data_IF_603102982135
#
_entry.id   IF_603102982135
#
_cell.length_a   1.000
_cell.length_b   1.000
_cell.length_c   1.000
_cell.angle_alpha   90.00
_cell.angle_beta   90.00
_cell.angle_gamma   90.00
#
_symmetry.space_group_name_H-M   'P 1'
#
loop_
_entity.id
_entity.type
_entity.pdbx_description
1 polymer ?
#
# COMPACT_ATOMS: atom_id res chain seq x y z
N UNK A 1 5.52 43.84 -23.67
CA UNK A 1 6.75 43.53 -22.30
C UNK A 1 6.57 42.13 -22.42
N UNK A 2 7.80 41.27 -22.80
CA UNK A 2 7.79 39.85 -23.19
C UNK A 2 8.24 39.19 -21.85
N UNK A 3 7.54 38.43 -21.11
CA UNK A 3 7.79 37.58 -20.07
C UNK A 3 9.21 37.00 -19.89
N UNK A 4 9.72 37.51 -18.81
CA UNK A 4 11.14 37.01 -19.06
C UNK A 4 10.80 35.21 -19.05
N UNK A 5 11.90 34.16 -19.56
CA UNK A 5 11.59 32.71 -19.13
C UNK A 5 11.64 32.03 -18.16
N UNK A 6 12.72 32.21 -16.87
CA UNK A 6 12.19 31.99 -15.37
C UNK A 6 11.00 32.12 -15.34
N UNK A 7 9.94 33.10 -15.49
CA UNK A 7 8.76 33.24 -14.92
C UNK A 7 7.60 32.14 -15.42
N UNK A 8 7.76 32.32 -16.92
CA UNK A 8 7.21 31.41 -17.41
C UNK A 8 7.14 29.89 -17.16
N UNK A 9 8.47 29.34 -16.78
CA UNK A 9 8.40 28.44 -16.67
C UNK A 9 8.34 28.00 -15.00
N UNK A 10 8.65 29.09 -14.42
CA UNK A 10 7.87 28.56 -12.67
C UNK A 10 6.60 28.63 -12.84
N UNK A 11 5.70 29.51 -13.56
CA UNK A 11 4.48 29.75 -13.62
C UNK A 11 3.94 28.32 -14.34
N UNK A 12 4.50 27.90 -15.69
CA UNK A 12 4.15 26.44 -15.93
C UNK A 12 4.53 25.03 -15.50
N UNK A 13 5.46 24.92 -13.96
CA UNK A 13 5.92 23.92 -13.21
C UNK A 13 4.80 23.92 -12.08
N UNK A 14 4.03 24.92 -11.54
CA UNK A 14 2.73 25.05 -10.53
C UNK A 14 1.46 24.31 -11.22
N UNK A 15 1.37 24.74 -12.39
CA UNK A 15 0.04 24.35 -13.00
C UNK A 15 0.10 24.25 -14.27
N UNK A 16 -0.97 22.97 -14.78
CA UNK A 16 -1.01 22.83 -16.29
C UNK A 16 -1.81 24.42 -16.54
N UNK A 17 -0.88 24.81 -17.83
CA UNK A 17 -1.60 25.88 -18.67
C UNK A 17 -0.75 27.26 -18.12
N UNK A 18 -0.49 27.19 -16.72
CA UNK A 18 -0.20 28.21 -16.40
C UNK A 18 0.81 29.16 -17.57
N UNK A 19 1.64 28.44 -17.80
CA UNK A 19 3.47 28.78 -18.83
C UNK A 19 2.34 29.87 -19.66
N UNK A 20 1.55 29.09 -20.87
CA UNK A 20 0.60 29.84 -21.77
C UNK A 20 0.04 30.61 -21.48
N UNK A 21 -0.52 30.91 -20.31
CA UNK A 21 -1.56 32.27 -19.89
C UNK A 21 -0.22 33.25 -19.89
N UNK A 22 0.91 33.25 -19.03
CA UNK A 22 2.09 34.00 -18.82
C UNK A 22 2.39 34.28 -20.51
N UNK A 23 2.08 33.80 -21.57
CA UNK A 23 2.97 33.84 -22.92
C UNK A 23 1.48 34.77 -23.59
N UNK A 24 0.34 34.61 -22.68
CA UNK A 24 -0.81 35.81 -23.63
C UNK A 24 -1.54 34.37 -24.33
N UNK A 25 -1.68 33.23 -24.25
CA UNK A 25 -2.10 31.81 -25.24
C UNK A 25 -3.06 31.54 -24.25
N UNK A 26 -4.49 31.97 -24.53
CA UNK A 26 -5.75 31.50 -23.95
C UNK A 26 -6.05 30.26 -23.66
N UNK A 27 -5.43 28.87 -24.54
CA UNK A 27 -5.69 27.99 -24.36
C UNK A 27 -4.72 27.38 -23.25
N UNK A 28 -4.01 28.08 -22.74
CA UNK A 28 -3.56 27.83 -21.22
C UNK A 28 -5.14 27.60 -19.95
N UNK A 29 -6.20 28.10 -20.49
CA UNK A 29 -7.52 27.83 -19.30
C UNK A 29 -7.77 26.80 -19.51
N UNK A 30 -8.12 25.67 -20.65
CA UNK A 30 -8.57 24.66 -21.25
C UNK A 30 -7.37 23.51 -20.58
N UNK A 31 -5.99 24.03 -20.31
CA UNK A 31 -5.54 23.08 -19.50
C UNK A 31 -4.94 23.21 -18.41
N UNK A 32 -5.98 24.27 -17.91
CA UNK A 32 -6.12 24.55 -16.30
C UNK A 32 -7.06 23.68 -16.17
N UNK A 33 -8.71 23.56 -16.69
CA UNK A 33 -9.69 22.72 -16.23
C UNK A 33 -9.30 21.48 -16.83
N UNK A 34 -8.55 20.88 -17.33
CA UNK A 34 -8.17 19.41 -17.62
C UNK A 34 -7.38 18.97 -16.50
N UNK A 35 -6.85 20.03 -15.89
CA UNK A 35 -6.04 19.96 -14.81
C UNK A 35 -6.90 19.23 -13.51
N UNK A 36 -7.75 20.20 -13.28
CA UNK A 36 -8.86 19.92 -12.25
C UNK A 36 -9.56 18.77 -12.29
N UNK A 37 -10.31 18.24 -13.70
CA UNK A 37 -10.92 17.34 -14.21
C UNK A 37 -10.15 15.95 -13.84
N UNK A 38 -8.65 15.99 -14.54
CA UNK A 38 -7.78 14.95 -14.01
C UNK A 38 -7.69 14.48 -12.49
N UNK A 39 -7.66 15.84 -11.90
CA UNK A 39 -7.43 15.91 -10.49
C UNK A 39 -8.63 15.05 -9.65
N UNK A 40 -9.85 15.37 -10.37
CA UNK A 40 -10.48 14.60 -9.47
C UNK A 40 -11.26 13.55 -10.23
N UNK A 41 -10.80 12.72 -11.70
CA UNK A 41 -10.97 11.84 -12.01
C UNK A 41 -10.01 10.66 -10.71
N UNK A 42 -8.17 11.59 -10.61
CA UNK A 42 -7.60 10.48 -9.64
C UNK A 42 -8.01 10.49 -8.40
N UNK A 43 -8.86 11.41 -7.55
CA UNK A 43 -9.07 11.24 -6.68
C UNK A 43 -9.88 9.99 -6.20
N UNK A 44 -10.95 10.22 -7.44
CA UNK A 44 -12.30 9.42 -7.57
C UNK A 44 -11.85 7.53 -7.46
N UNK A 45 -10.91 7.96 -8.60
CA UNK A 45 -10.10 6.76 -9.09
C UNK A 45 -9.37 6.09 -7.56
N UNK A 46 -8.31 6.43 -7.23
CA UNK A 46 -7.89 6.38 -6.09
C UNK A 46 -8.92 5.53 -4.91
N UNK A 47 -9.91 6.89 -4.84
CA UNK A 47 -10.63 6.44 -3.94
C UNK A 47 -11.70 4.49 -3.86
N UNK A 48 -11.96 4.98 -5.01
CA UNK A 48 -12.74 3.53 -5.59
C UNK A 48 -12.40 2.54 -5.92
N UNK A 49 -11.16 2.31 -5.91
CA UNK A 49 -9.99 1.41 -6.54
C UNK A 49 -9.20 0.94 -5.23
N UNK A 50 -9.16 1.76 -3.76
CA UNK A 50 -8.44 1.43 -2.66
C UNK A 50 -8.42 -0.13 -2.50
N UNK A 51 -7.10 -0.95 -2.51
CA UNK A 51 -7.64 -1.89 -1.63
C UNK A 51 -7.45 -3.55 -3.40
N UNK A 52 -7.40 -3.01 -4.18
CA UNK A 52 -7.63 -3.89 -5.32
C UNK A 52 -6.84 -3.52 -6.08
N UNK A 53 -6.44 -4.54 -7.34
CA UNK A 53 -5.08 -4.06 -8.31
C UNK A 53 -5.69 -3.38 -8.95
N UNK A 54 -6.72 -2.62 -9.06
CA UNK A 54 -7.37 -1.61 -10.19
C UNK A 54 -5.70 -0.11 -9.84
N UNK A 55 -5.71 -0.62 -8.47
CA UNK A 55 -4.98 0.57 -8.29
C UNK A 55 -3.60 1.11 -9.40
N UNK A 56 -3.08 -0.15 -9.74
CA UNK A 56 -2.27 0.51 -11.46
C UNK A 56 -3.04 0.93 -12.46
N UNK A 57 -3.86 1.24 -12.30
CA UNK A 57 -4.99 1.94 -13.15
C UNK A 57 -4.66 3.44 -12.77
N UNK A 58 -4.71 3.89 -11.53
CA UNK A 58 -4.69 4.68 -10.58
C UNK A 58 -3.35 5.40 -10.82
N UNK A 59 -2.14 4.47 -10.49
CA UNK A 59 -0.70 4.69 -11.01
C UNK A 59 -0.35 5.60 -12.71
N UNK A 60 -1.24 4.46 -13.53
CA UNK A 60 -1.30 4.67 -14.99
C UNK A 60 -2.04 6.35 -14.86
N UNK A 61 -3.10 6.79 -14.69
CA UNK A 61 -3.23 8.16 -14.19
C UNK A 61 -2.59 9.04 -13.65
N UNK A 62 -1.26 8.88 -12.28
CA UNK A 62 -0.83 9.83 -12.04
C UNK A 62 0.52 9.96 -12.99
N UNK A 63 1.46 8.54 -13.49
CA UNK A 63 1.95 8.61 -14.72
C UNK A 63 1.59 9.56 -15.48
N UNK A 64 0.45 9.31 -16.01
CA UNK A 64 -0.35 10.20 -17.58
C UNK A 64 -0.54 11.98 -16.77
N UNK A 65 -0.66 11.84 -15.96
CA UNK A 65 -0.90 13.49 -15.44
C UNK A 65 0.75 14.02 -15.22
N UNK A 66 1.64 13.37 -14.74
CA UNK A 66 3.07 13.79 -14.98
C UNK A 66 3.89 14.32 -16.63
N UNK A 67 3.44 12.96 -17.18
CA UNK A 67 3.43 12.91 -18.74
C UNK A 67 3.17 14.25 -19.36
N UNK A 68 1.89 14.44 -19.14
CA UNK A 68 1.29 15.62 -19.39
C UNK A 68 1.72 17.09 -18.82
N UNK A 69 2.10 17.10 -17.52
CA UNK A 69 2.47 18.04 -16.79
C UNK A 69 4.29 18.45 -17.65
N UNK A 70 4.72 17.68 -17.48
CA UNK A 70 6.06 17.88 -18.27
C UNK A 70 6.49 18.60 -19.34
N UNK A 71 5.71 17.74 -20.85
CA UNK A 71 5.11 17.92 -22.16
C UNK A 71 4.92 19.41 -22.13
N UNK A 72 3.84 19.92 -21.63
CA UNK A 72 3.46 21.43 -21.63
C UNK A 72 4.59 22.21 -21.14
N UNK A 73 5.49 22.14 -19.97
CA UNK A 73 6.58 22.91 -19.42
C UNK A 73 7.53 22.87 -20.56
N UNK A 74 7.59 21.91 -20.62
CA UNK A 74 8.72 21.85 -22.09
C UNK A 74 8.30 22.81 -23.17
N UNK A 75 6.78 22.50 -23.30
CA UNK A 75 6.21 23.56 -24.61
C UNK A 75 6.18 24.60 -23.96
N UNK A 76 5.90 25.30 -23.72
CA UNK A 76 6.15 26.78 -22.61
C UNK A 76 7.35 27.11 -22.92
N UNK A 77 7.97 26.61 -22.50
CA UNK A 77 9.94 26.85 -22.41
C UNK A 77 9.85 27.15 -24.23
N UNK A 78 10.15 26.09 -24.71
CA UNK A 78 10.29 26.30 -26.24
C UNK A 78 9.88 27.29 -26.73
N UNK A 79 8.06 27.77 -26.49
CA UNK A 79 7.76 28.55 -27.11
C UNK A 79 8.56 30.13 -26.58
N UNK A 80 8.81 30.27 -25.15
CA UNK A 80 9.00 31.33 -24.85
C UNK A 80 10.83 31.82 -25.37
N UNK A 81 11.73 30.51 -25.52
CA UNK A 81 12.84 31.00 -26.33
C UNK A 81 12.23 31.14 -27.81
N UNK A 82 11.49 30.75 -27.99
CA UNK A 82 11.47 31.12 -29.68
C UNK A 82 10.97 32.24 -29.68
N UNK A 83 10.31 33.23 -28.55
CA UNK A 83 10.23 34.39 -28.52
C UNK A 83 10.82 35.40 -27.60
N UNK A 84 12.40 34.84 -28.07
CA UNK A 84 13.82 35.78 -27.80
C UNK A 84 13.85 35.49 -26.19
N UNK A 85 13.08 34.74 -25.36
CA UNK A 85 13.82 35.18 -24.30
C UNK A 85 14.92 34.10 -23.67
N UNK A 86 15.95 34.55 -22.65
CA UNK A 86 17.22 33.55 -22.53
C UNK A 86 16.77 32.53 -21.76
N UNK A 87 17.73 31.91 -22.48
CA UNK A 87 17.71 30.32 -22.58
C UNK A 87 18.04 29.69 -21.29
N UNK A 88 17.54 30.37 -19.90
CA UNK A 88 18.02 30.09 -18.71
C UNK A 88 16.52 29.27 -17.84
N UNK A 89 16.94 27.97 -18.07
CA UNK A 89 15.45 27.14 -17.17
C UNK A 89 15.64 25.81 -16.81
N UNK A 90 17.06 24.96 -17.38
CA UNK A 90 17.55 24.02 -17.09
C UNK A 90 17.64 23.38 -15.92
N UNK A 91 18.13 24.06 -14.94
CA UNK A 91 18.25 23.41 -13.48
C UNK A 91 16.82 23.47 -12.61
N UNK A 92 16.18 24.46 -13.04
CA UNK A 92 14.35 24.43 -12.53
C UNK A 92 13.52 23.36 -12.81
N UNK A 93 13.87 22.46 -13.85
CA UNK A 93 13.07 21.50 -14.12
C UNK A 93 13.94 20.03 -13.45
N UNK A 94 15.37 20.23 -13.41
CA UNK A 94 15.84 19.22 -12.22
C UNK A 94 15.64 19.39 -10.64
N UNK A 95 15.25 20.82 -10.45
CA UNK A 95 14.41 20.46 -8.85
C UNK A 95 13.06 19.59 -8.88
N UNK A 96 12.29 19.98 -9.79
CA UNK A 96 10.73 18.92 -9.53
C UNK A 96 11.03 17.62 -9.66
N UNK A 97 11.98 17.31 -11.01
CA UNK A 97 11.92 15.66 -10.97
C UNK A 97 12.07 14.93 -9.57
N UNK A 98 12.95 15.42 -8.58
CA UNK A 98 12.73 14.55 -7.68
C UNK A 98 11.62 14.42 -6.73
N UNK A 99 10.71 15.66 -6.77
CA UNK A 99 9.46 15.60 -5.97
C UNK A 99 8.48 15.02 -6.79
N UNK A 100 8.51 14.70 -8.36
CA UNK A 100 7.30 14.11 -9.02
C UNK A 100 8.13 12.30 -8.58
N UNK A 101 9.08 12.45 -8.58
CA UNK A 101 9.56 10.89 -8.44
C UNK A 101 8.98 10.43 -7.24
N UNK A 102 9.26 10.90 -5.97
CA UNK A 102 8.93 10.65 -4.23
C UNK A 102 7.25 10.87 -4.18
N UNK A 103 6.27 11.79 -5.06
CA UNK A 103 5.28 11.32 -4.92
C UNK A 103 4.87 10.23 -5.98
N UNK A 104 5.24 9.96 -7.25
CA UNK A 104 4.82 8.38 -8.00
C UNK A 104 5.35 7.39 -6.70
N UNK A 105 6.83 7.47 -6.12
CA UNK A 105 7.00 6.30 -5.14
C UNK A 105 6.31 6.27 -4.32
N UNK A 106 5.54 7.03 -3.88
CA UNK A 106 4.22 7.19 -2.40
C UNK A 106 3.12 6.00 -2.60
N UNK A 107 3.01 6.76 -4.06
CA UNK A 107 1.39 6.07 -4.76
C UNK A 107 1.65 4.44 -4.99
N UNK A 108 3.06 4.45 -5.22
CA UNK A 108 3.20 2.80 -5.82
C UNK A 108 3.32 2.20 -4.54
N UNK A 109 4.05 2.79 -3.14
CA UNK A 109 4.02 1.97 -2.10
C UNK A 109 3.25 1.55 -1.21
N UNK A 110 2.33 2.80 -1.46
CA UNK A 110 1.11 3.14 -0.04
C UNK A 110 -0.23 1.90 -1.04
N UNK A 111 0.19 1.79 -2.59
CA UNK A 111 -1.00 1.16 -3.25
C UNK A 111 -0.12 0.07 -3.21
N UNK A 112 0.77 -0.63 -3.66
CA UNK A 112 1.37 -1.87 -3.62
C UNK A 112 1.62 -3.09 -2.31
N UNK A 113 1.35 -2.13 -1.27
CA UNK A 113 0.56 -2.27 0.19
C UNK A 113 -0.24 -3.33 0.95
N UNK A 114 -1.47 -2.10 0.41
CA UNK A 114 -2.99 -2.03 0.12
C UNK A 114 -3.54 -3.33 -0.79
N UNK A 115 -2.51 -3.61 -1.77
CA UNK A 115 -3.07 -4.61 -2.89
C UNK A 115 -2.77 -6.25 -2.18
N UNK A 116 -1.90 -6.00 -1.50
CA UNK A 116 -1.42 -7.51 -0.83
C UNK A 116 -2.47 -8.61 -0.30
N UNK A 117 -2.16 -9.94 0.09
CA UNK A 117 -2.86 -11.01 0.81
C UNK A 117 -2.66 -10.31 2.03
N UNK A 118 -1.69 -10.10 2.66
CA UNK A 118 -1.28 -10.00 3.88
C UNK A 118 -1.88 -8.83 4.65
N UNK A 119 -2.40 -7.61 3.42
CA UNK A 119 -3.14 -6.37 4.12
C UNK A 119 -4.22 -6.69 4.04
N UNK A 120 -5.11 -7.52 3.26
CA UNK A 120 -6.26 -7.89 3.74
C UNK A 120 -6.37 -8.65 4.90
N UNK A 121 -5.37 -9.55 5.14
CA UNK A 121 -5.17 -10.51 6.78
C UNK A 121 -4.96 -9.75 7.71
N UNK A 122 -4.02 -8.53 7.53
CA UNK A 122 -3.79 -6.85 8.55
C UNK A 122 -5.01 -6.46 8.89
N UNK A 123 -5.78 -5.93 8.20
CA UNK A 123 -6.93 -5.39 8.03
C UNK A 123 -7.94 -6.08 8.79
N UNK A 124 -8.24 -7.51 8.51
CA UNK A 124 -9.24 -8.78 9.38
C UNK A 124 -8.44 -8.78 10.75
N UNK A 125 -7.22 -8.85 11.19
CA UNK A 125 -6.81 -8.86 12.60
C UNK A 125 -7.11 -7.70 13.41
N UNK A 126 -6.81 -6.54 12.53
CA UNK A 126 -7.10 -4.94 13.32
C UNK A 126 -8.51 -4.87 13.62
N UNK A 127 -9.32 -5.22 12.52
CA UNK A 127 -11.01 -5.06 13.01
C UNK A 127 -11.22 -7.04 14.24
N UNK A 128 -10.86 -7.34 13.94
CA UNK A 128 -10.86 -8.59 14.98
C UNK A 128 -10.26 -8.13 16.68
N UNK A 129 -9.20 -7.38 16.79
CA UNK A 129 -8.88 -6.66 17.88
C UNK A 129 -9.36 -5.68 18.42
N UNK A 130 -10.10 -5.06 17.45
CA UNK A 130 -10.78 -3.74 17.32
C UNK A 130 -12.69 -4.04 17.79
N UNK A 131 -13.21 -5.37 17.69
CA UNK A 131 -14.30 -5.83 18.03
C UNK A 131 -15.06 -5.42 16.47
N UNK A 132 -14.93 -5.26 15.30
CA UNK A 132 -15.62 -4.55 14.39
C UNK A 132 -15.77 -5.34 13.29
N UNK A 133 -16.86 -6.57 13.91
CA UNK A 133 -17.19 -7.69 13.29
C UNK A 133 -17.27 -6.80 11.95
N UNK A 134 -18.07 -6.03 11.50
CA UNK A 134 -19.02 -5.50 9.88
C UNK A 134 -17.81 -5.11 9.33
N UNK A 135 -16.71 -4.77 9.85
CA UNK A 135 -15.55 -4.26 8.60
C UNK A 135 -14.67 -5.97 8.73
N UNK A 136 -15.08 -6.55 9.30
CA UNK A 136 -14.12 -8.28 9.31
C UNK A 136 -14.96 -8.72 7.92
N UNK A 137 -16.73 -9.20 8.41
CA UNK A 137 -17.66 -9.56 7.24
C UNK A 137 -17.17 -9.10 6.13
N UNK A 138 -16.79 -8.18 5.90
CA UNK A 138 -16.47 -7.73 4.52
C UNK A 138 -15.61 -7.75 4.18
N UNK A 139 -14.48 -8.56 4.34
CA UNK A 139 -12.95 -8.91 3.68
C UNK A 139 -13.46 -10.71 3.21
N UNK A 140 -14.36 -11.54 3.76
CA UNK A 140 -14.57 -12.78 3.36
C UNK A 140 -14.55 -12.48 1.89
N UNK A 141 -14.90 -13.71 1.16
CA UNK A 141 -15.04 -14.37 -0.23
C UNK A 141 -16.49 -14.46 -0.32
N UNK A 142 -17.44 -15.28 0.60
CA UNK A 142 -18.37 -15.53 0.82
C UNK A 142 -18.91 -14.86 1.90
N UNK A 143 -20.33 -14.83 2.34
CA UNK A 143 -21.28 -13.57 2.98
C UNK A 143 -20.78 -14.05 4.65
N UNK A 144 -20.71 -13.99 5.22
CA UNK A 144 -20.07 -14.07 6.95
C UNK A 144 -21.13 -13.54 7.68
N UNK A 145 -22.04 -13.28 8.72
CA UNK A 145 -23.11 -12.68 9.69
C UNK A 145 -21.68 -11.80 10.52
N UNK A 146 -22.24 -10.70 10.75
CA UNK A 146 -21.62 -10.09 11.91
C UNK A 146 -21.71 -11.29 13.52
N UNK A 147 -22.47 -11.79 13.72
CA UNK A 147 -23.45 -12.77 14.86
C UNK A 147 -22.05 -13.79 14.67
N UNK A 148 -22.23 -14.55 13.38
CA UNK A 148 -21.56 -16.28 13.24
C UNK A 148 -19.58 -15.56 13.65
N UNK A 149 -19.19 -14.27 13.41
CA UNK A 149 -17.88 -13.54 13.17
C UNK A 149 -17.58 -13.25 14.78
N UNK A 150 -18.37 -12.78 15.36
CA UNK A 150 -18.06 -12.61 16.80
C UNK A 150 -18.38 -13.97 17.92
N UNK A 151 -18.95 -15.15 17.58
CA UNK A 151 -18.82 -16.19 17.73
C UNK A 151 -17.94 -16.98 17.34
N UNK A 152 -17.30 -16.72 16.81
CA UNK A 152 -16.28 -17.42 15.75
C UNK A 152 -14.74 -17.17 16.27
N UNK A 153 -14.94 -15.82 16.33
CA UNK A 153 -13.80 -15.33 17.02
C UNK A 153 -13.71 -15.37 18.91
N UNK A 154 -14.93 -15.60 19.67
CA UNK A 154 -14.84 -16.37 20.91
C UNK A 154 -13.91 -17.57 20.86
N UNK A 155 -14.47 -17.94 19.82
CA UNK A 155 -14.23 -19.82 20.30
C UNK A 155 -12.22 -19.62 19.55
N UNK A 156 -11.95 -19.05 18.78
CA UNK A 156 -10.61 -18.77 18.23
C UNK A 156 -9.91 -18.43 19.17
N UNK A 157 -10.54 -17.18 20.03
CA UNK A 157 -9.81 -16.78 20.70
C UNK A 157 -9.47 -17.41 21.85
N UNK A 158 -10.66 -18.72 22.53
CA UNK A 158 -10.41 -19.14 23.79
C UNK A 158 -9.58 -20.42 23.18
N UNK A 159 -9.21 -21.08 22.21
CA UNK A 159 -8.56 -21.95 21.49
C UNK A 159 -7.18 -21.32 21.22
N UNK A 160 -6.82 -20.29 20.88
CA UNK A 160 -5.40 -19.23 20.66
C UNK A 160 -4.84 -19.53 21.96
N UNK A 161 -5.97 -18.88 22.90
CA UNK A 161 -5.33 -18.86 24.42
C UNK A 161 -4.74 -20.11 25.01
N UNK A 162 -5.72 -21.30 24.34
CA UNK A 162 -5.13 -22.69 25.24
C UNK A 162 -3.80 -23.16 24.57
N UNK A 163 -3.81 -22.95 23.81
CA UNK A 163 -2.36 -23.28 22.58
C UNK A 163 -1.39 -22.43 22.86
N UNK A 164 -1.63 -21.09 23.49
CA UNK A 164 -0.42 -20.17 23.95
C UNK A 164 0.15 -20.57 25.43
N UNK A 165 -0.76 -21.27 26.38
CA UNK A 165 -0.79 -21.94 27.67
C UNK A 165 -0.12 -23.31 27.57
N UNK A 166 -0.79 -23.68 26.31
CA UNK A 166 0.08 -25.18 26.41
C UNK A 166 1.80 -25.13 25.85
N UNK A 167 1.77 -24.50 24.95
CA UNK A 167 3.24 -23.89 24.31
C UNK A 167 4.31 -22.71 25.36
N UNK A 168 3.64 -22.80 26.45
CA UNK A 168 4.36 -22.13 27.36
C UNK A 168 4.88 -23.11 28.84
N UNK A 169 3.74 -24.20 28.78
CA UNK A 169 3.96 -25.07 29.58
C UNK A 169 4.86 -26.36 29.55
N UNK A 170 4.78 -26.55 28.17
CA UNK A 170 6.01 -27.59 27.41
C UNK A 170 6.93 -27.31 26.46
N UNK A 171 7.28 -26.35 26.98
CA UNK A 171 8.54 -25.37 26.43
C UNK A 171 9.19 -25.37 27.82
N UNK A 172 10.66 -25.18 27.52
CA UNK A 172 12.01 -24.91 28.58
C UNK A 172 12.12 -23.56 28.86
N UNK A 173 11.05 -22.68 28.83
CA UNK A 173 10.64 -21.21 28.22
C UNK A 173 9.18 -20.31 29.45
N UNK A 174 8.98 -21.36 30.39
CA UNK A 174 8.39 -21.11 31.53
C UNK A 174 8.63 -19.96 32.77
N UNK A 175 9.90 -19.64 32.28
CA UNK A 175 10.63 -18.28 33.21
C UNK A 175 10.94 -17.74 32.62
N UNK A 176 10.51 -16.91 30.90
CA UNK A 176 10.56 -15.36 30.31
C UNK A 176 9.49 -15.26 30.03
N UNK A 177 8.53 -15.76 29.64
CA UNK A 177 7.33 -15.20 29.33
C UNK A 177 6.14 -14.90 30.68
N UNK A 178 6.34 -13.47 31.06
CA UNK A 178 5.51 -13.26 32.24
C UNK A 178 3.80 -13.42 31.16
N UNK A 179 2.87 -13.80 31.66
CA UNK A 179 1.23 -14.17 31.46
C UNK A 179 0.92 -12.87 30.73
N UNK A 180 1.11 -11.56 31.18
CA UNK A 180 0.88 -10.42 30.83
C UNK A 180 1.16 -9.67 29.04
N UNK A 181 2.12 -10.39 28.79
CA UNK A 181 3.14 -10.40 27.82
C UNK A 181 3.04 -10.65 26.75
N UNK A 182 2.17 -12.02 26.34
CA UNK A 182 1.65 -12.73 25.48
C UNK A 182 -0.35 -12.41 25.62
N UNK A 183 -0.42 -10.87 24.50
CA UNK A 183 -1.38 -10.76 23.93
C UNK A 183 -1.41 -11.60 22.79
N UNK A 184 -2.32 -10.90 21.79
CA UNK A 184 -2.29 -11.14 20.14
C UNK A 184 -1.29 -10.84 19.52
N UNK A 185 -0.40 -9.85 19.90
CA UNK A 185 1.09 -9.17 19.77
C UNK A 185 1.93 -10.21 19.72
N UNK A 186 2.31 -11.45 19.58
CA UNK A 186 2.77 -11.87 20.02
C UNK A 186 2.67 -13.61 18.52
N UNK A 187 1.31 -12.99 17.92
CA UNK A 187 1.13 -13.71 16.50
C UNK A 187 1.93 -12.43 15.71
N UNK A 188 2.73 -13.75 14.78
CA UNK A 188 3.44 -13.19 13.56
C UNK A 188 3.03 -13.59 12.10
N UNK A 189 3.04 -13.49 11.15
CA UNK A 189 2.27 -13.85 9.81
C UNK A 189 3.03 -14.31 8.88
N UNK A 190 3.34 -15.30 8.53
CA UNK A 190 4.37 -15.84 7.37
C UNK A 190 3.62 -16.51 6.20
N UNK A 191 4.35 -16.05 4.99
CA UNK A 191 3.99 -16.30 3.95
C UNK A 191 4.60 -17.85 3.42
N UNK A 192 3.89 -19.19 3.67
CA UNK A 192 4.93 -20.14 3.72
C UNK A 192 5.57 -19.77 1.97
N UNK A 193 6.84 -19.92 1.56
CA UNK A 193 7.56 -19.96 0.65
C UNK A 193 7.01 -20.99 -0.78
N UNK A 194 6.27 -22.36 0.09
CA UNK A 194 5.27 -23.01 -1.23
C UNK A 194 4.42 -22.21 -1.40
N UNK A 195 4.62 -21.62 -2.46
CA UNK A 195 4.03 -21.17 -3.45
C UNK A 195 2.89 -21.96 -3.83
N UNK A 196 1.46 -21.79 -3.44
CA UNK A 196 -0.18 -22.62 -4.07
C UNK A 196 0.25 -22.75 -5.32
N UNK A 197 0.34 -23.84 -5.99
CA UNK A 197 0.37 -24.27 -7.52
C UNK A 197 -0.64 -22.78 -8.06
N UNK A 198 -1.92 -22.56 -7.42
CA UNK A 198 -3.08 -21.48 -7.69
C UNK A 198 -2.65 -20.28 -7.65
N UNK A 199 -2.53 -19.56 -8.58
CA UNK A 199 -2.07 -17.50 -8.16
C UNK A 199 -2.94 -16.79 -8.06
N UNK A 200 -3.84 -17.86 -7.75
CA UNK A 200 -5.42 -17.27 -7.24
C UNK A 200 -5.72 -17.53 -5.83
N UNK A 201 -5.08 -18.34 -5.23
CA UNK A 201 -5.12 -18.83 -3.60
C UNK A 201 -3.91 -18.47 -3.23
N UNK A 202 -3.95 -17.97 -1.70
CA UNK A 202 -2.71 -18.12 -1.09
C UNK A 202 -3.16 -18.33 0.24
N UNK A 203 -1.86 -19.11 1.05
CA UNK A 203 -2.09 -19.50 2.32
C UNK A 203 -1.20 -18.69 2.91
N UNK A 204 -1.84 -17.97 4.44
CA UNK A 204 -0.81 -17.07 5.21
C UNK A 204 -0.88 -18.32 6.51
N UNK A 205 0.27 -18.62 7.13
CA UNK A 205 0.67 -18.87 8.43
C UNK A 205 0.77 -18.42 9.48
N UNK A 206 0.03 -18.57 10.44
CA UNK A 206 0.07 -17.71 11.71
C UNK A 206 0.69 -18.28 12.55
N UNK A 207 1.56 -17.79 12.68
CA UNK A 207 2.88 -18.14 13.93
C UNK A 207 2.77 -17.58 15.18
N UNK A 208 3.08 -18.37 15.90
CA UNK A 208 3.46 -17.58 17.19
C UNK A 208 4.51 -17.29 18.01
N UNK A 209 5.13 -16.46 18.01
CA UNK A 209 6.68 -15.58 18.25
C UNK A 209 6.94 -15.57 19.27
N UNK A 210 8.40 -15.37 19.66
CA UNK A 210 8.85 -14.91 20.65
C UNK A 210 9.88 -14.30 20.57
N UNK A 211 10.06 -13.09 21.43
CA UNK A 211 11.37 -11.68 20.50
C UNK A 211 12.32 -12.16 21.38
N UNK A 212 13.12 -13.05 21.05
CA UNK A 212 14.49 -13.39 21.92
C UNK A 212 15.33 -12.06 21.70
N UNK A 213 16.30 -11.96 23.27
CA UNK A 213 17.60 -10.99 23.27
C UNK A 213 18.59 -12.24 23.13
N UNK A 214 19.35 -12.05 22.23
CA UNK A 214 20.55 -12.89 21.93
C UNK A 214 21.52 -11.57 21.72
N UNK A 215 22.10 -12.61 22.66
CA UNK A 215 24.07 -11.40 22.49
C UNK A 215 24.34 -11.77 21.26
N UNK A 216 24.73 -10.63 20.44
CA UNK A 216 24.96 -10.32 19.05
C UNK A 216 26.42 -9.73 18.85
N UNK A 217 27.46 -9.56 18.26
CA UNK A 217 28.36 -8.96 18.28
C UNK A 217 28.13 -7.68 16.75
N UNK A 218 28.64 -6.33 17.21
CA UNK A 218 28.61 -5.57 16.08
C UNK A 218 30.09 -5.55 15.86
N UNK A 219 30.53 -5.60 14.27
CA UNK A 219 31.69 -5.93 13.46
C UNK A 219 32.62 -6.94 13.95
N UNK A 220 32.02 -8.25 14.74
CA UNK A 220 33.09 -8.76 15.68
C UNK A 220 33.72 -8.47 17.13
N UNK A 221 33.28 -7.48 17.26
CA UNK A 221 34.27 -6.51 18.22
C UNK A 221 33.37 -6.07 19.37
N UNK A 222 32.05 -5.14 18.84
CA UNK A 222 31.57 -4.96 20.21
C UNK A 222 30.25 -5.32 20.98
N UNK A 223 29.61 -5.99 21.74
CA UNK A 223 29.18 -6.76 22.62
C UNK A 223 27.77 -5.91 22.11
N UNK A 224 27.10 -6.34 21.56
CA UNK A 224 25.61 -6.03 21.29
C UNK A 224 24.21 -7.09 21.41
N UNK A 225 22.99 -6.48 21.85
CA UNK A 225 22.31 -7.25 21.87
C UNK A 225 21.14 -7.14 20.71
N UNK A 226 20.62 -8.21 19.88
CA UNK A 226 19.96 -8.22 18.92
C UNK A 226 18.90 -8.70 19.70
N UNK A 227 17.59 -8.32 19.38
CA UNK A 227 16.13 -8.77 19.20
C UNK A 227 15.88 -9.49 18.08
N UNK A 228 15.74 -11.52 18.49
CA UNK A 228 15.51 -11.75 17.25
C UNK A 228 14.06 -12.39 17.56
N UNK A 229 13.25 -12.51 16.44
CA UNK A 229 11.71 -13.25 16.93
C UNK A 229 12.16 -14.25 16.15
N UNK A 230 11.79 -15.74 17.11
CA UNK A 230 11.79 -16.86 17.11
C UNK A 230 10.50 -17.45 16.82
N UNK A 231 10.23 -18.56 15.71
CA UNK A 231 9.08 -19.14 15.59
C UNK A 231 8.78 -20.12 16.84
N UNK A 232 7.75 -20.39 17.91
CA UNK A 232 7.46 -21.42 18.87
C UNK A 232 6.82 -21.92 18.28
N UNK A 233 6.08 -21.77 17.78
CA UNK A 233 4.47 -22.97 17.28
C UNK A 233 3.92 -22.03 16.07
N UNK A 234 3.17 -23.18 14.91
CA UNK A 234 1.75 -22.36 14.65
C UNK A 234 0.75 -22.18 15.05
N UNK A 235 -0.24 -21.64 14.88
CA UNK A 235 -1.13 -21.29 15.70
C UNK A 235 -2.55 -21.73 14.82
N UNK A 236 -2.48 -21.29 12.99
CA UNK A 236 -3.39 -22.07 12.80
C UNK A 236 -2.61 -21.36 10.88
N UNK A 237 -4.16 -21.49 10.11
CA UNK A 237 -3.86 -21.07 8.60
C UNK A 237 -5.25 -20.00 7.77
N UNK A 238 -4.63 -18.84 7.31
CA UNK A 238 -5.87 -18.12 7.00
C UNK A 238 -5.43 -18.66 5.06
N UNK A 239 -6.63 -19.17 4.49
CA UNK A 239 -6.56 -19.05 3.16
C UNK A 239 -7.30 -18.16 2.77
N UNK A 240 -6.26 -16.97 1.16
CA UNK A 240 -7.33 -16.26 0.88
C UNK A 240 -7.37 -16.35 -0.66
N UNK A 241 -8.32 -16.19 -1.34
CA UNK A 241 -8.72 -15.94 -2.45
C UNK A 241 -8.87 -14.87 -3.22
N UNK A 242 -8.08 -14.25 -4.59
CA UNK A 242 -8.33 -13.63 -5.39
C UNK A 242 -9.42 -13.81 -6.14
N UNK A 243 -10.43 -12.11 -6.05
CA UNK A 243 -11.54 -12.34 -6.89
C UNK A 243 -11.45 -11.33 -8.14
N UNK A 244 -12.02 -11.39 -8.92
CA UNK A 244 -12.56 -11.14 -10.13
C UNK A 244 -13.05 -9.36 -9.57
N UNK A 245 -12.66 -8.47 -9.57
CA UNK A 245 -13.95 -7.17 -9.47
C UNK A 245 -13.93 -6.90 -10.74
N UNK A 246 -15.49 -6.88 -11.15
CA UNK A 246 -16.05 -6.27 -12.54
C UNK A 246 -15.55 -6.93 -13.68
N UNK A 247 -16.12 -6.31 -15.04
CA UNK A 247 -15.19 -6.75 -16.16
C UNK A 247 -14.01 -6.57 -16.50
N UNK A 248 -13.11 -7.52 -17.38
CA UNK A 248 -11.44 -7.32 -17.54
C UNK A 248 -12.00 -6.15 -19.16
N UNK A 249 -10.90 -5.15 -18.78
CA UNK A 249 -10.97 -4.28 -19.77
C UNK A 249 -9.89 -4.70 -20.57
N UNK A 250 -10.12 -4.44 -22.35
CA UNK A 250 -9.32 -4.80 -22.81
C UNK A 250 -8.23 -3.96 -22.76
N UNK A 251 -7.00 -4.66 -22.87
CA UNK A 251 -5.30 -4.29 -22.27
C UNK A 251 -4.62 -4.95 -21.30
N UNK A 252 -5.72 -5.28 -20.01
CA UNK A 252 -5.41 -5.08 -18.70
C UNK A 252 -5.31 -6.22 -18.16
N UNK A 253 -5.14 -6.99 -17.07
CA UNK A 253 -4.97 -8.05 -16.39
C UNK A 253 -6.44 -8.00 -15.99
N UNK A 254 -7.35 -8.64 -15.30
CA UNK A 254 -8.80 -9.01 -14.49
C UNK A 254 -8.33 -8.23 -13.14
N UNK A 255 -8.71 -7.38 -12.66
CA UNK A 255 -8.33 -6.93 -11.78
C UNK A 255 -8.63 -7.81 -10.47
N UNK A 256 -8.30 -7.99 -9.26
CA UNK A 256 -8.41 -8.89 -8.11
C UNK A 256 -8.57 -7.95 -6.96
N UNK A 257 -9.33 -8.58 -6.08
CA UNK A 257 -9.39 -8.51 -4.25
C UNK A 257 -8.90 -9.26 -4.20
N UNK A 258 -7.74 -9.35 -2.88
CA UNK A 258 -8.08 -10.39 -2.31
C UNK A 258 -8.93 -10.46 -1.01
N UNK A 259 -9.19 -12.34 -0.89
CA UNK A 259 -10.70 -11.86 -0.16
C UNK A 259 -10.46 -12.98 1.33
N UNK A 260 -11.04 -13.43 2.53
CA UNK A 260 -10.72 -14.51 3.51
C UNK A 260 -11.49 -15.38 2.46
N UNK A 261 -10.95 -16.53 2.63
CA UNK A 261 -11.34 -18.18 2.02
C UNK A 261 -11.98 -18.80 3.09
N UNK A 262 -11.08 -18.89 4.36
CA UNK A 262 -11.02 -19.81 5.31
C UNK A 262 -10.26 -19.37 6.24
N UNK A 263 -10.57 -19.19 7.43
CA UNK A 263 -9.64 -19.06 8.71
C UNK A 263 -9.91 -20.65 9.72
N UNK A 264 -8.34 -21.33 9.48
CA UNK A 264 -8.58 -22.20 10.70
C UNK A 264 -7.37 -22.02 11.55
N UNK A 265 -7.53 -22.02 13.20
CA UNK A 265 -6.82 -22.26 13.73
C UNK A 265 -6.78 -23.75 14.94
N UNK A 266 -5.68 -24.05 14.77
CA UNK A 266 -4.98 -25.75 15.45
C UNK A 266 -5.02 -26.10 16.71
#
# INVERSE_FOLDING_TARGET
>A
MQAPTPRVLTRALMAWGMGHLTLGDRRGWSLLLLQVAWLVTLMASALAWLGSDRWLLVFGLASGYLAVWTLQAVHAYRRAVQAGAPAEGAPRILLIAPISVVIITLIFLIGGRVSTPGATFERYVHAWTAGDAATAASLFAEPVSEDELVHAWRIDGERLAARLADTVGSGPLGTTLSGSELSLGSIRFEYPADASSDPLRTNVDLLIVEDVRIRSTVLGIFPATVQETRVVARAGRATLRREAVGPPLPLLPAAGVWRIERIEID
#
